data_IF_835881587284
#
_entry.id   IF_835881587284
#
_cell.length_a   1.000
_cell.length_b   1.000
_cell.length_c   1.000
_cell.angle_alpha   90.00
_cell.angle_beta   90.00
_cell.angle_gamma   90.00
#
_symmetry.space_group_name_H-M   'P 1'
#
loop_
_entity.id
_entity.type
_entity.pdbx_description
1 polymer ?
#
# COMPACT_ATOMS: atom_id res chain seq x y z
N UNK A 1 -1.21 7.89 22.40
CA UNK A 1 -2.03 7.30 20.62
C UNK A 1 -2.02 8.63 19.99
N UNK A 2 -0.95 9.17 19.45
CA UNK A 2 -0.87 10.62 18.27
C UNK A 2 -1.84 10.47 17.22
N UNK A 3 -2.41 11.64 16.93
CA UNK A 3 -3.49 11.03 16.10
C UNK A 3 -2.77 12.96 14.75
N UNK A 4 -1.07 12.79 15.29
CA UNK A 4 -0.20 13.48 14.68
C UNK A 4 -0.13 12.82 13.04
N UNK A 5 -0.48 13.62 11.96
CA UNK A 5 -0.04 13.26 10.94
C UNK A 5 1.49 14.13 10.35
N UNK A 6 2.49 13.72 9.97
CA UNK A 6 3.78 14.54 9.69
C UNK A 6 3.29 15.28 8.37
N UNK A 7 2.74 14.47 7.52
CA UNK A 7 2.19 15.69 6.05
C UNK A 7 0.82 15.57 6.05
N UNK A 8 0.28 16.27 5.69
CA UNK A 8 -1.38 16.39 4.53
C UNK A 8 -1.13 16.77 3.62
N UNK A 9 -1.70 15.89 2.57
CA UNK A 9 -1.48 15.98 1.34
C UNK A 9 -2.68 16.45 0.35
N UNK A 10 -3.20 17.57 0.28
CA UNK A 10 -4.22 17.88 -0.52
C UNK A 10 -4.21 19.48 -1.50
N UNK A 11 -3.03 19.03 -2.32
CA UNK A 11 -2.71 19.63 -2.98
C UNK A 11 -3.11 20.06 -4.28
N UNK A 12 -3.08 20.98 -5.21
CA UNK A 12 -3.39 21.32 -6.98
C UNK A 12 -3.30 20.19 -7.59
N UNK A 13 -3.72 19.97 -8.42
CA UNK A 13 -3.51 18.80 -9.46
C UNK A 13 -2.26 18.77 -10.03
N UNK A 14 -1.50 17.76 -10.02
CA UNK A 14 -0.19 17.81 -10.72
C UNK A 14 0.92 18.66 -9.84
N UNK A 15 0.64 18.41 -8.54
CA UNK A 15 1.69 18.61 -7.75
C UNK A 15 2.21 16.92 -6.87
N UNK A 16 3.93 17.26 -6.61
CA UNK A 16 4.45 16.08 -6.14
C UNK A 16 5.05 16.10 -5.31
N UNK A 17 5.48 15.00 -4.28
CA UNK A 17 6.48 15.15 -3.44
C UNK A 17 8.09 14.55 -3.64
N UNK A 18 8.75 14.67 -3.30
CA UNK A 18 10.01 13.82 -3.47
C UNK A 18 11.14 14.13 -2.55
N UNK A 19 12.12 12.89 -2.54
CA UNK A 19 13.45 13.59 -1.55
C UNK A 19 13.29 13.67 -0.18
N UNK A 20 12.02 13.12 0.76
CA UNK A 20 11.76 13.15 2.02
C UNK A 20 11.77 11.84 2.76
N UNK A 21 12.54 12.15 3.59
CA UNK A 21 12.43 11.01 5.05
C UNK A 21 11.84 11.53 6.30
N UNK A 22 10.58 10.58 6.53
CA UNK A 22 9.56 10.74 7.65
C UNK A 22 9.59 10.35 8.77
N UNK A 23 10.22 10.43 10.32
CA UNK A 23 9.94 9.67 10.86
C UNK A 23 8.98 9.61 12.01
N UNK A 24 7.89 9.46 11.82
CA UNK A 24 6.59 9.43 12.43
C UNK A 24 6.19 8.67 13.68
N UNK A 25 7.42 8.27 14.45
CA UNK A 25 7.60 7.39 16.28
C UNK A 25 5.85 6.94 16.05
N UNK A 26 5.15 7.47 17.23
CA UNK A 26 4.30 6.51 17.60
C UNK A 26 2.74 7.67 16.97
N UNK A 27 3.04 8.36 15.99
CA UNK A 27 2.15 9.26 15.29
C UNK A 27 1.21 8.01 14.84
N UNK A 28 -0.12 8.76 13.68
CA UNK A 28 -1.00 8.10 13.29
C UNK A 28 -0.60 8.20 11.46
N UNK A 29 0.07 8.76 11.15
CA UNK A 29 0.84 7.98 9.98
C UNK A 29 1.73 9.62 9.15
N UNK A 30 2.79 9.10 8.86
CA UNK A 30 3.49 9.90 7.61
C UNK A 30 2.87 10.51 6.86
N UNK A 31 2.27 10.39 5.67
CA UNK A 31 1.29 11.29 4.72
C UNK A 31 -0.10 10.61 5.05
N UNK A 32 -0.94 12.25 4.92
CA UNK A 32 -2.50 11.80 5.39
C UNK A 32 -3.13 12.42 3.62
N UNK A 33 -4.27 12.22 3.37
CA UNK A 33 -4.95 12.45 2.77
C UNK A 33 -4.69 12.01 1.50
N UNK A 34 -5.04 12.77 -0.12
CA UNK A 34 -4.71 12.39 -1.30
C UNK A 34 -3.99 12.84 -1.73
N UNK A 35 -3.47 11.73 -2.35
CA UNK A 35 -1.92 12.25 -3.43
C UNK A 35 -1.83 12.09 -4.69
N UNK A 36 -1.42 12.71 -5.81
CA UNK A 36 -1.34 12.54 -6.99
C UNK A 36 0.83 11.87 -7.08
N UNK A 37 1.20 12.21 -7.25
CA UNK A 37 2.23 11.53 -7.39
C UNK A 37 3.58 11.73 -6.13
N UNK A 38 4.86 10.80 -5.89
CA UNK A 38 5.82 10.49 -5.00
C UNK A 38 6.85 9.92 -5.24
N UNK A 39 8.14 10.44 -5.36
CA UNK A 39 9.06 9.48 -5.56
C UNK A 39 10.14 9.97 -3.91
N UNK A 40 11.07 8.80 -4.20
CA UNK A 40 12.01 8.81 -3.21
C UNK A 40 11.56 9.10 -1.90
N UNK A 41 10.93 8.38 -1.23
CA UNK A 41 10.04 9.19 0.15
C UNK A 41 10.68 7.53 1.09
N UNK A 42 10.65 8.14 2.01
CA UNK A 42 11.20 7.22 3.19
C UNK A 42 10.00 7.02 4.63
N UNK A 43 9.41 6.21 4.86
CA UNK A 43 8.42 6.57 6.49
C UNK A 43 8.75 5.68 7.09
N UNK A 44 9.15 5.65 8.71
CA UNK A 44 9.57 5.24 9.26
C UNK A 44 8.67 5.42 10.79
N UNK A 45 8.13 4.08 11.18
CA UNK A 45 7.49 4.28 12.60
C UNK A 45 6.10 4.47 12.00
N UNK A 46 4.99 4.63 13.55
CA UNK A 46 3.84 5.21 13.05
C UNK A 46 2.55 3.80 13.18
N UNK A 47 1.39 4.13 13.16
CA UNK A 47 0.63 3.32 12.78
C UNK A 47 0.23 3.12 11.61
N UNK A 48 0.30 4.01 10.78
CA UNK A 48 0.54 4.03 9.04
C UNK A 48 1.64 4.75 8.41
N UNK A 49 2.25 4.19 7.23
CA UNK A 49 2.43 5.21 6.75
C UNK A 49 2.07 6.38 6.02
N UNK A 50 0.62 5.95 4.83
CA UNK A 50 -0.08 6.70 3.94
C UNK A 50 -0.98 6.25 4.34
N UNK A 51 -2.03 7.11 4.31
CA UNK A 51 -3.54 6.75 4.40
C UNK A 51 -4.01 7.92 3.13
N UNK A 52 -4.57 6.90 2.70
CA UNK A 52 -5.11 7.85 1.30
C UNK A 52 -6.53 7.57 0.96
N UNK A 53 -7.04 8.21 -0.03
CA UNK A 53 -8.49 7.89 -0.76
C UNK A 53 -8.23 8.13 -2.30
N UNK A 54 -9.63 8.24 -3.14
CA UNK A 54 -9.81 8.59 -3.69
C UNK A 54 -9.69 10.76 -3.73
N UNK A 55 -8.92 10.81 -4.63
CA UNK A 55 -8.95 12.35 -4.93
C UNK A 55 -9.97 12.65 -6.06
N UNK A 56 -10.23 14.17 -6.46
CA UNK A 56 -11.46 14.62 -7.05
C UNK A 56 -10.68 15.55 -7.75
N UNK A 57 -10.71 15.60 -9.54
CA UNK A 57 -10.85 14.10 -10.44
C UNK A 57 -9.82 12.77 -10.01
N UNK A 58 -10.60 12.05 -10.31
CA UNK A 58 -10.15 10.66 -10.00
C UNK A 58 -8.78 10.41 -10.60
N UNK A 59 -7.75 11.32 -10.16
CA UNK A 59 -6.18 10.68 -10.38
C UNK A 59 -5.54 9.56 -9.85
N UNK A 60 -4.60 8.19 -10.51
CA UNK A 60 -4.23 7.27 -9.63
C UNK A 60 -3.27 8.28 -8.94
N UNK A 61 -2.93 7.81 -8.07
CA UNK A 61 -1.66 7.91 -6.93
C UNK A 61 -0.21 7.31 -7.50
N UNK A 62 0.41 8.01 -8.07
CA UNK A 62 1.82 6.77 -8.54
C UNK A 62 3.14 7.45 -7.61
N UNK A 63 3.63 6.40 -6.63
CA UNK A 63 4.45 5.99 -6.20
C UNK A 63 6.03 5.44 -6.53
N UNK A 64 7.02 6.01 -6.76
CA UNK A 64 8.10 5.51 -6.82
C UNK A 64 8.94 5.75 -6.34
N UNK A 65 9.98 4.12 -5.67
CA UNK A 65 11.02 4.22 -5.31
C UNK A 65 10.50 4.44 -3.67
N UNK A 66 9.17 4.47 -2.99
CA UNK A 66 8.66 4.17 -1.97
C UNK A 66 9.42 3.14 -0.64
N UNK A 67 9.40 3.75 0.48
CA UNK A 67 9.95 3.23 1.43
C UNK A 67 9.25 3.22 2.84
N UNK A 68 9.05 1.98 3.39
CA UNK A 68 8.40 1.79 4.52
C UNK A 68 9.22 0.60 5.51
N UNK A 69 9.39 1.35 6.83
CA UNK A 69 9.78 0.57 8.14
C UNK A 69 8.66 0.57 9.03
N UNK A 70 8.20 -0.56 9.63
CA UNK A 70 8.13 -0.43 11.01
C UNK A 70 6.46 0.16 11.44
N UNK A 71 5.68 -0.18 10.22
CA UNK A 71 3.86 0.78 10.23
C UNK A 71 3.87 -0.81 11.35
N UNK A 72 2.91 -0.18 12.41
CA UNK A 72 2.16 -1.33 13.54
C UNK A 72 0.97 -1.77 12.97
N UNK A 73 0.32 -0.75 11.84
CA UNK A 73 -0.93 -1.26 11.10
C UNK A 73 -0.94 -1.52 9.82
N UNK A 74 -0.27 -0.80 8.85
CA UNK A 74 -0.27 -0.81 7.66
C UNK A 74 1.22 0.22 7.02
N UNK A 75 1.62 -0.05 5.57
CA UNK A 75 2.25 0.89 5.28
C UNK A 75 1.39 1.84 4.24
N UNK A 76 0.55 1.09 4.13
CA UNK A 76 -0.49 1.88 3.00
C UNK A 76 -1.84 1.73 3.63
N UNK A 77 -2.92 2.97 4.24
CA UNK A 77 -4.16 2.33 3.81
C UNK A 77 -5.14 3.15 3.05
N UNK A 78 -6.10 2.52 2.51
CA UNK A 78 -6.81 3.03 0.98
C UNK A 78 -7.86 2.68 1.16
N UNK A 79 -8.19 3.31 -0.11
CA UNK A 79 -10.06 3.15 -1.02
C UNK A 79 -9.90 4.09 -1.51
N UNK A 80 -10.41 3.48 -2.93
CA UNK A 80 -10.68 4.20 -3.92
C UNK A 80 -9.98 4.97 -4.68
N UNK A 81 -8.22 4.63 -4.34
CA UNK A 81 -7.27 5.45 -4.66
C UNK A 81 -6.67 5.45 -6.07
N UNK A 82 -6.48 4.14 -6.12
CA UNK A 82 -5.97 3.70 -8.02
C UNK A 82 -4.55 4.19 -7.58
N UNK A 83 -4.29 3.27 -7.22
CA UNK A 83 -2.50 3.30 -6.82
C UNK A 83 -1.77 2.51 -7.70
N UNK A 84 -0.69 3.28 -8.17
CA UNK A 84 0.15 2.37 -9.38
C UNK A 84 2.10 2.88 -8.29
N UNK A 85 2.38 1.50 -8.09
CA UNK A 85 3.66 1.29 -7.33
C UNK A 85 4.47 0.61 -7.59
N UNK A 86 5.21 1.66 -7.90
CA UNK A 86 6.92 1.01 -8.65
C UNK A 86 7.97 1.26 -7.61
N UNK A 87 9.36 -0.14 -7.89
CA UNK A 87 9.85 -0.22 -6.91
C UNK A 87 9.99 0.05 -5.73
N UNK A 88 8.74 0.07 -4.68
CA UNK A 88 8.71 -0.02 -3.09
C UNK A 88 9.61 -0.93 -2.62
N UNK A 89 10.30 -0.68 -1.22
CA UNK A 89 10.60 -1.55 -0.20
C UNK A 89 9.95 -1.23 1.34
N UNK A 90 9.20 -2.38 1.68
CA UNK A 90 8.34 -2.29 2.86
C UNK A 90 9.19 -3.33 3.66
N UNK A 91 9.67 -3.09 5.09
CA UNK A 91 9.82 -4.33 5.81
C UNK A 91 9.40 -3.85 7.59
N UNK A 92 8.93 -4.83 8.10
CA UNK A 92 8.82 -4.56 9.45
C UNK A 92 7.21 -4.16 9.80
N UNK A 93 6.08 -4.53 8.50
CA UNK A 93 5.58 -3.87 8.55
C UNK A 93 4.20 -5.06 9.33
N UNK A 94 2.71 -4.54 9.67
CA UNK A 94 2.06 -5.60 9.63
C UNK A 94 1.24 -5.59 8.46
N UNK A 95 1.02 -4.73 7.71
CA UNK A 95 0.58 -4.49 6.50
C UNK A 95 1.41 -3.88 5.07
N UNK A 96 1.15 -4.99 4.39
CA UNK A 96 1.52 -3.49 2.97
C UNK A 96 0.31 -2.51 2.66
N UNK A 97 -0.62 -3.22 2.01
CA UNK A 97 -1.86 -3.04 1.55
C UNK A 97 -3.18 -3.34 2.98
N UNK A 98 -3.42 -2.14 3.13
CA UNK A 98 -4.93 -2.03 3.93
C UNK A 98 -6.18 -1.29 3.37
N UNK A 99 -7.16 -2.37 2.73
CA UNK A 99 -8.52 -1.66 1.96
C UNK A 99 -9.42 -1.70 3.12
N UNK A 100 -9.78 -0.41 2.92
CA UNK A 100 -10.95 -0.18 3.99
C UNK A 100 -12.30 -0.87 3.70
N UNK A 101 -13.15 -1.30 4.87
CA UNK A 101 -14.09 -2.09 4.98
C UNK A 101 -15.33 -1.63 3.96
N UNK A 102 -15.61 -2.38 3.16
CA UNK A 102 -17.08 -2.04 2.32
C UNK A 102 -16.38 -1.18 0.90
N UNK A 103 -14.77 -0.89 0.73
CA UNK A 103 -14.69 0.14 -0.68
C UNK A 103 -14.18 -1.07 -1.26
N UNK A 104 -13.84 -0.71 -2.98
CA UNK A 104 -12.53 -1.48 -3.38
C UNK A 104 -11.56 -0.75 -3.71
N UNK A 105 -10.08 -1.66 -4.45
CA UNK A 105 -9.29 -1.12 -4.58
C UNK A 105 -8.64 -1.48 -5.79
N UNK A 106 -7.98 -0.32 -6.73
CA UNK A 106 -7.07 -0.94 -7.63
C UNK A 106 -5.30 -0.69 -7.90
N UNK A 107 -5.00 -1.45 -8.44
CA UNK A 107 -3.33 -2.06 -7.42
C UNK A 107 -2.54 -2.23 -9.03
N UNK A 108 -1.60 -1.82 -8.61
CA UNK A 108 -0.58 -1.70 -9.78
C UNK A 108 0.59 -2.01 -9.11
N UNK A 109 1.28 -3.02 -9.17
CA UNK A 109 2.58 -3.54 -8.16
C UNK A 109 3.74 -3.75 -8.48
N UNK A 110 4.97 -3.07 -8.80
CA UNK A 110 6.02 -3.65 -9.66
C UNK A 110 6.88 -3.46 -9.36
N UNK A 111 8.08 -4.72 -9.43
CA UNK A 111 9.68 -3.99 -9.56
C UNK A 111 9.91 -4.08 -7.34
N UNK A 112 9.16 -4.95 -7.00
CA UNK A 112 9.00 -3.94 -5.65
C UNK A 112 9.40 -5.39 -4.37
N UNK A 113 10.22 -5.15 -3.23
CA UNK A 113 10.54 -5.86 -2.03
C UNK A 113 9.39 -5.67 -0.88
N UNK A 114 9.34 -7.07 -0.32
CA UNK A 114 8.00 -6.87 0.47
C UNK A 114 8.86 -7.88 1.74
N UNK A 115 9.12 -7.37 3.12
CA UNK A 115 10.05 -8.45 3.89
C UNK A 115 9.29 -8.07 5.38
N UNK A 116 9.33 -9.29 6.08
CA UNK A 116 8.99 -9.22 7.77
C UNK A 116 7.37 -8.54 7.75
N UNK A 117 5.99 -9.12 7.47
CA UNK A 117 5.24 -9.07 7.26
C UNK A 117 4.59 -10.05 7.58
N UNK A 118 2.91 -9.90 8.40
CA UNK A 118 1.33 -10.97 8.28
C UNK A 118 1.12 -10.91 6.79
N UNK A 119 0.77 -9.43 6.10
CA UNK A 119 0.02 -9.96 5.04
C UNK A 119 0.49 -8.84 3.90
N UNK A 120 0.69 -9.16 3.25
CA UNK A 120 1.53 -8.08 1.49
C UNK A 120 -0.14 -7.40 1.35
N UNK A 121 -1.01 -7.75 0.53
CA UNK A 121 -2.21 -7.27 0.18
C UNK A 121 -3.71 -8.07 1.44
N UNK A 122 -4.47 -6.85 2.19
CA UNK A 122 -5.10 -7.10 2.70
C UNK A 122 -6.45 -6.10 1.94
N UNK A 123 -7.44 -6.80 1.37
CA UNK A 123 -8.26 -6.55 0.13
C UNK A 123 -9.58 -6.39 0.74
N UNK A 124 -10.32 -5.29 1.08
CA UNK A 124 -11.94 -5.55 1.71
C UNK A 124 -12.72 -5.92 0.71
N UNK A 125 -12.69 -6.17 -0.53
CA UNK A 125 -13.58 -6.52 -1.25
C UNK A 125 -13.51 -7.51 -2.28
N UNK A 126 -13.35 -8.91 -2.16
CA UNK A 126 -12.92 -9.80 -3.49
C UNK A 126 -13.85 -10.29 -4.53
N UNK A 127 -15.07 -10.29 -3.99
CA UNK A 127 -16.34 -10.18 -5.59
C UNK A 127 -16.81 -8.70 -6.32
N UNK A 128 -16.10 -7.52 -5.71
CA UNK A 128 -16.04 -6.69 -6.31
C UNK A 128 -15.58 -6.51 -7.66
N UNK A 129 -16.26 -6.01 -8.53
CA UNK A 129 -15.80 -5.92 -10.66
C UNK A 129 -14.76 -4.78 -10.27
N UNK A 130 -15.22 -3.81 -9.67
CA UNK A 130 -13.96 -2.92 -9.72
C UNK A 130 -12.64 -3.30 -8.83
N UNK A 131 -12.62 -3.99 -7.90
CA UNK A 131 -11.35 -4.64 -7.56
C UNK A 131 -10.56 -5.51 -7.92
N UNK A 132 -9.40 -4.60 -8.36
CA UNK A 132 -8.44 -5.25 -9.91
C UNK A 132 -7.17 -4.76 -9.46
N UNK A 133 -6.35 -6.11 -9.18
CA UNK A 133 -5.00 -5.97 -8.64
C UNK A 133 -3.91 -6.59 -9.47
N UNK A 134 -3.20 -6.10 -9.82
CA UNK A 134 -1.91 -6.66 -10.96
C UNK A 134 -0.75 -5.97 -10.11
N UNK A 135 0.41 -7.39 -9.64
CA UNK A 135 1.27 -7.44 -9.10
C UNK A 135 2.42 -8.01 -10.18
N UNK A 136 3.23 -7.33 -10.35
CA UNK A 136 4.59 -8.20 -11.08
C UNK A 136 5.74 -7.93 -10.79
N UNK A 137 6.41 -9.12 -11.03
CA UNK A 137 8.04 -8.92 -10.41
C UNK A 137 8.20 -8.38 -9.06
N UNK A 138 7.40 -8.89 -7.88
CA UNK A 138 7.54 -8.93 -6.47
C UNK A 138 8.42 -9.93 -5.85
N UNK A 139 9.80 -9.23 -4.89
CA UNK A 139 10.06 -10.44 -4.08
C UNK A 139 9.46 -10.14 -2.70
N UNK A 140 9.34 -11.40 -1.61
CA UNK A 140 8.70 -11.64 -0.98
C UNK A 140 9.31 -11.94 0.32
N UNK A 141 9.95 -12.25 1.70
CA UNK A 141 10.54 -12.90 2.36
C UNK A 141 9.78 -12.73 3.32
N UNK A 142 9.50 -13.58 4.54
CA UNK A 142 9.10 -13.53 5.39
C UNK A 142 7.41 -12.92 5.35
N UNK A 143 6.74 -13.30 4.46
CA UNK A 143 5.28 -12.88 4.54
C UNK A 143 4.69 -13.98 4.66
N UNK A 144 3.78 -13.92 5.38
CA UNK A 144 2.58 -15.19 5.95
C UNK A 144 1.82 -15.13 4.79
N UNK A 145 0.99 -13.93 4.56
CA UNK A 145 0.00 -14.05 3.58
C UNK A 145 -0.13 -13.32 2.18
N UNK A 146 -0.04 -13.84 1.16
CA UNK A 146 0.37 -12.90 -0.03
C UNK A 146 -1.05 -12.25 -0.26
N UNK A 147 -2.17 -12.39 -0.50
CA UNK A 147 -3.29 -11.68 -0.32
C UNK A 147 -4.44 -12.28 0.59
N UNK A 148 -4.89 -11.41 1.90
CA UNK A 148 -6.41 -11.22 2.47
C UNK A 148 -7.40 -11.01 2.10
N UNK A 149 -8.98 -11.92 1.82
CA UNK A 149 -9.72 -10.79 1.63
C UNK A 149 -11.20 -10.65 3.16
N UNK A 150 -11.61 -9.40 3.17
CA UNK A 150 -11.94 -9.72 4.26
C UNK A 150 -13.37 -10.15 4.44
N UNK A 151 -13.75 -9.75 3.25
CA UNK A 151 -15.57 -9.94 2.78
C UNK A 151 -15.79 -11.76 2.44
N UNK A 152 -14.51 -12.72 2.55
CA UNK A 152 -15.24 -13.78 1.91
C UNK A 152 -14.16 -14.40 3.08
N UNK A 153 -13.20 -14.01 3.62
CA UNK A 153 -12.20 -14.80 4.65
C UNK A 153 -11.54 -15.80 3.60
N UNK A 154 -11.12 -15.39 2.21
CA UNK A 154 -10.30 -17.04 1.73
C UNK A 154 -8.96 -15.54 1.86
N UNK A 155 -7.95 -16.10 2.18
CA UNK A 155 -6.48 -16.34 2.47
C UNK A 155 -5.69 -16.72 0.92
N UNK A 156 -4.32 -16.46 0.43
CA UNK A 156 -4.03 -16.98 -0.48
C UNK A 156 -2.38 -16.54 0.53
N UNK A 157 -1.89 -17.76 1.04
CA UNK A 157 -0.92 -18.06 1.84
C UNK A 157 0.95 -18.07 0.95
N UNK A 158 1.85 -17.63 1.86
CA UNK A 158 3.00 -17.55 1.03
C UNK A 158 3.82 -19.57 1.26
N UNK A 159 3.85 -20.07 0.48
CA UNK A 159 4.33 -21.41 0.58
C UNK A 159 5.92 -21.61 0.92
N UNK A 160 6.35 -20.56 1.23
CA UNK A 160 8.23 -20.64 0.98
C UNK A 160 8.43 -19.00 1.95
N UNK A 161 9.44 -19.42 2.76
CA UNK A 161 9.78 -18.06 3.20
C UNK A 161 10.08 -17.19 2.80
N UNK A 162 10.81 -17.44 1.44
CA UNK A 162 10.53 -16.26 0.40
C UNK A 162 10.67 -17.02 -0.95
N UNK A 163 9.80 -16.10 -1.82
CA UNK A 163 9.49 -16.36 -3.11
C UNK A 163 9.58 -15.09 -4.04
N UNK A 164 9.48 -15.32 -5.29
CA UNK A 164 9.47 -13.76 -6.21
C UNK A 164 8.25 -14.53 -7.07
N UNK A 165 7.23 -13.79 -6.98
CA UNK A 165 6.08 -13.11 -7.48
C UNK A 165 6.05 -12.56 -8.32
N UNK A 166 6.34 -13.85 -9.61
CA UNK A 166 6.66 -13.20 -11.00
C UNK A 166 5.13 -12.43 -11.78
N UNK A 167 3.77 -12.81 -11.64
CA UNK A 167 2.83 -12.07 -11.58
C UNK A 167 1.58 -12.96 -10.94
N UNK A 168 0.78 -11.60 -10.13
CA UNK A 168 -0.32 -11.88 -9.60
C UNK A 168 -1.84 -11.30 -10.04
N UNK A 169 -2.79 -11.39 -10.53
CA UNK A 169 -3.87 -10.82 -11.11
C UNK A 169 -4.99 -11.25 -10.48
N UNK A 170 -5.67 -10.49 -10.31
CA UNK A 170 -7.24 -10.48 -9.36
C UNK A 170 -8.18 -9.16 -10.19
N UNK A 171 -9.24 -9.64 -10.47
CA UNK A 171 -10.06 -9.04 -10.77
C UNK A 171 -10.63 -8.95 -12.78
N UNK A 172 -11.04 -8.17 -13.47
CA UNK A 172 -11.41 -8.03 -14.92
C UNK A 172 -10.16 -7.85 -15.16
N UNK A 173 -9.64 -8.75 -15.74
CA UNK A 173 -8.58 -8.68 -16.79
C UNK A 173 -8.62 -8.58 -18.04
N UNK A 174 -8.70 -7.36 -18.79
CA UNK A 174 -8.62 -7.44 -20.43
C UNK A 174 -7.45 -8.15 -20.88
#
# INVERSE_FOLDING_TARGET
NSQAVAFRTHYAQHCFINHIDINVESGMAGIYDVGNEMEDIFINGGKYGIVTTKCSPGWPFVMVDVRFNGQTAAAIRTHEAGLNIIRAHSTNTSKFIDVDEGYFEKLIIEDSIFEDMNTFLDIAQEKNQLTQINVKNCYLRAVENIVSFKDTGRKINSEDYQCRLKKYTHGIVA
#
